data_IF_958649421299
#
_entry.id   IF_958649421299
#
_cell.length_a   1.000
_cell.length_b   1.000
_cell.length_c   1.000
_cell.angle_alpha   90.00
_cell.angle_beta   90.00
_cell.angle_gamma   90.00
#
_symmetry.space_group_name_H-M   'P 1'
#
loop_
_entity.id
_entity.type
_entity.pdbx_description
1 polymer ?
#
# COMPACT_ATOMS: atom_id res chain seq x y z
N UNK A 1 16.42 -2.43 -13.85
CA UNK A 1 15.52 -1.84 -13.03
C UNK A 1 13.78 -1.84 -13.17
N UNK A 2 13.69 -0.92 -14.43
CA UNK A 2 12.07 -0.11 -14.18
C UNK A 2 11.50 -1.97 -15.42
N UNK A 3 12.03 -2.47 -16.55
CA UNK A 3 11.68 -3.84 -16.69
C UNK A 3 11.24 -4.70 -15.74
N UNK A 4 12.22 -4.82 -14.65
CA UNK A 4 11.41 -5.94 -13.50
C UNK A 4 11.07 -5.25 -12.59
N UNK A 5 10.75 -4.21 -12.38
CA UNK A 5 9.64 -3.83 -10.70
C UNK A 5 8.86 -2.94 -11.27
N UNK A 6 8.24 -2.81 -12.44
CA UNK A 6 7.51 -1.53 -12.86
C UNK A 6 5.96 -2.23 -12.30
N UNK A 7 5.65 -3.88 -12.97
CA UNK A 7 4.35 -4.29 -12.82
C UNK A 7 4.26 -4.74 -11.21
N UNK A 8 5.16 -4.47 -10.43
CA UNK A 8 5.14 -4.72 -8.83
C UNK A 8 4.98 -3.68 -8.65
N UNK A 9 5.57 -2.41 -8.65
CA UNK A 9 5.30 -1.35 -8.02
C UNK A 9 3.99 -0.53 -8.72
N UNK A 10 3.56 -0.97 -10.08
CA UNK A 10 2.13 -0.11 -10.72
C UNK A 10 1.14 -1.05 -9.99
N UNK A 11 1.52 -2.72 -9.20
CA UNK A 11 0.25 -3.01 -8.65
C UNK A 11 0.05 -2.54 -7.32
N UNK A 12 1.23 -1.82 -6.48
CA UNK A 12 0.83 -0.97 -5.36
C UNK A 12 0.09 0.21 -5.54
N UNK A 13 0.95 0.85 -6.64
CA UNK A 13 -0.07 2.47 -6.58
C UNK A 13 -1.12 2.10 -6.66
N UNK A 14 -1.95 1.45 -8.01
CA UNK A 14 -3.31 0.66 -8.43
C UNK A 14 -4.03 0.57 -7.20
N UNK A 15 -3.40 -0.23 -6.69
CA UNK A 15 -4.01 -0.75 -4.93
C UNK A 15 -4.94 0.44 -4.22
N UNK A 16 -3.95 1.50 -4.61
CA UNK A 16 -4.65 2.61 -3.45
C UNK A 16 -5.18 3.66 -4.70
N UNK A 17 -4.70 3.88 -5.79
CA UNK A 17 -5.67 5.32 -6.71
C UNK A 17 -6.67 4.35 -7.01
N UNK A 18 -6.52 3.25 -7.82
CA UNK A 18 -7.68 2.29 -7.85
C UNK A 18 -8.37 3.01 -9.34
N UNK A 19 -7.39 3.81 -9.95
CA UNK A 19 -7.68 4.54 -11.25
C UNK A 19 -6.21 4.02 -12.44
N UNK A 20 -6.74 3.96 -13.49
CA UNK A 20 -5.51 3.50 -14.47
C UNK A 20 -4.56 4.44 -14.60
N UNK A 21 -5.04 5.69 -15.34
CA UNK A 21 -4.49 6.92 -15.62
C UNK A 21 -3.26 7.30 -14.58
N UNK A 22 -4.22 7.45 -13.72
CA UNK A 22 -3.51 8.22 -12.27
C UNK A 22 -2.09 7.20 -12.03
N UNK A 23 -2.32 6.22 -12.12
CA UNK A 23 -1.60 4.82 -11.89
C UNK A 23 -0.47 5.06 -12.15
N UNK A 24 -0.54 5.12 -13.64
CA UNK A 24 0.22 5.03 -14.51
C UNK A 24 1.49 6.49 -14.56
N UNK A 25 0.75 7.15 -14.11
CA UNK A 25 1.20 9.01 -14.37
C UNK A 25 2.36 9.16 -12.58
N UNK A 26 1.61 7.97 -11.43
CA UNK A 26 2.09 8.37 -10.21
C UNK A 26 3.83 6.73 -10.75
N UNK A 27 3.08 6.06 -11.36
CA UNK A 27 4.43 4.97 -11.60
C UNK A 27 6.24 5.76 -12.45
N UNK A 28 4.97 7.01 -13.13
CA UNK A 28 6.56 7.71 -13.92
C UNK A 28 7.20 8.48 -12.85
N UNK A 29 6.21 9.09 -12.02
CA UNK A 29 7.02 9.94 -11.15
C UNK A 29 7.83 8.94 -10.28
N UNK A 30 6.99 8.01 -9.32
CA UNK A 30 7.87 6.79 -8.36
C UNK A 30 9.55 6.89 -8.98
N UNK A 31 9.30 6.21 -10.44
CA UNK A 31 10.50 5.72 -11.08
C UNK A 31 11.47 7.01 -10.96
N UNK A 32 11.04 8.16 -11.27
CA UNK A 32 11.87 9.69 -11.50
C UNK A 32 12.64 9.77 -10.06
N UNK A 33 11.46 9.37 -8.93
CA UNK A 33 11.49 9.66 -7.53
C UNK A 33 13.08 8.45 -7.34
N UNK A 34 13.05 7.42 -7.62
CA UNK A 34 13.89 6.11 -7.31
C UNK A 34 15.03 6.48 -8.30
N UNK A 35 15.05 7.21 -9.38
CA UNK A 35 16.14 7.51 -10.08
C UNK A 35 17.18 8.58 -9.10
N UNK A 36 16.46 9.63 -8.61
CA UNK A 36 16.75 11.22 -7.94
C UNK A 36 17.68 10.58 -6.83
N UNK A 37 17.26 9.35 -6.09
CA UNK A 37 17.12 9.49 -4.63
C UNK A 37 17.98 7.88 -4.47
N UNK A 38 18.68 7.70 -5.70
CA UNK A 38 19.72 5.83 -5.31
C UNK A 38 20.96 5.92 -4.77
N UNK A 39 20.92 6.72 -4.28
CA UNK A 39 22.35 6.98 -3.87
C UNK A 39 22.11 7.21 -2.35
N UNK A 40 20.96 7.61 -1.68
CA UNK A 40 20.31 7.06 -0.30
C UNK A 40 20.05 6.21 0.30
N UNK A 41 19.41 5.02 -1.19
CA UNK A 41 19.64 3.40 -0.76
C UNK A 41 20.38 2.74 0.05
N UNK A 42 19.66 2.11 1.24
CA UNK A 42 21.00 1.38 1.86
C UNK A 42 20.62 -0.26 2.03
N UNK A 43 21.35 -0.97 1.62
CA UNK A 43 21.36 -2.17 1.41
C UNK A 43 21.16 -2.65 2.57
N UNK A 44 21.60 -2.19 4.08
CA UNK A 44 21.89 -2.84 5.27
C UNK A 44 20.15 -2.64 6.17
N UNK A 45 19.69 -1.65 5.87
CA UNK A 45 18.30 -0.99 6.08
C UNK A 45 17.17 -1.92 5.75
N UNK A 46 17.33 -2.35 4.05
CA UNK A 46 16.13 -2.63 3.38
C UNK A 46 16.49 -3.34 2.05
N UNK A 47 15.76 -4.60 1.52
CA UNK A 47 15.83 -4.82 0.18
C UNK A 47 15.29 -3.82 -0.77
N UNK A 48 16.39 -3.53 -1.86
CA UNK A 48 15.92 -2.27 -3.03
C UNK A 48 14.42 -2.01 -3.22
N UNK A 49 13.63 -3.61 -3.65
CA UNK A 49 12.17 -3.66 -3.89
C UNK A 49 11.17 -3.23 -2.69
N UNK A 50 11.40 -3.52 -1.34
CA UNK A 50 11.12 -2.40 -0.09
C UNK A 50 11.57 -1.40 -0.37
N UNK A 51 12.35 -1.10 -0.36
CA UNK A 51 13.14 0.76 -0.61
C UNK A 51 12.03 1.29 -1.49
N UNK A 52 12.11 0.84 -3.02
CA UNK A 52 11.37 1.22 -3.72
C UNK A 52 9.47 1.23 -3.68
N UNK A 53 8.93 0.23 -2.88
CA UNK A 53 7.69 -0.04 -2.91
C UNK A 53 7.23 0.96 -1.53
N UNK A 54 8.51 1.14 -0.60
CA UNK A 54 7.95 2.75 0.36
C UNK A 54 7.86 4.06 -0.50
N UNK A 55 8.12 4.02 -1.57
CA UNK A 55 8.31 5.54 -2.27
C UNK A 55 7.25 5.33 -3.03
N UNK A 56 6.57 4.08 -3.84
CA UNK A 56 5.41 3.69 -4.43
C UNK A 56 4.16 4.04 -3.93
N UNK A 57 4.48 3.39 -2.42
CA UNK A 57 3.13 4.08 -1.53
C UNK A 57 2.99 5.05 -0.88
N UNK A 58 3.96 5.31 -0.54
CA UNK A 58 4.07 7.41 -0.35
C UNK A 58 3.52 8.08 -1.35
N UNK A 59 3.96 7.89 -2.45
CA UNK A 59 3.64 8.81 -3.52
C UNK A 59 2.07 8.45 -4.16
N UNK A 60 1.56 7.75 -3.91
CA UNK A 60 0.11 7.28 -4.35
C UNK A 60 -0.74 7.41 -3.46
N UNK A 61 -0.40 7.77 -1.84
CA UNK A 61 -1.10 8.06 -0.55
C UNK A 61 -1.21 9.61 -0.42
N UNK A 62 -0.06 10.28 -0.71
CA UNK A 62 0.18 11.55 -1.33
C UNK A 62 -0.83 12.73 -2.01
N UNK A 63 -0.52 11.44 -3.63
CA UNK A 63 -1.70 11.99 -4.90
C UNK A 63 -3.61 11.70 -4.38
N UNK A 64 -3.42 10.74 -3.70
CA UNK A 64 -4.74 10.30 -3.09
C UNK A 64 -5.40 11.53 -2.36
N UNK A 65 -4.42 11.84 -1.38
CA UNK A 65 -4.86 12.97 -0.42
C UNK A 65 -4.40 14.09 -0.88
N UNK A 66 -4.18 14.58 -1.79
CA UNK A 66 -4.18 15.65 -3.11
C UNK A 66 -5.60 15.81 -3.35
N UNK A 67 -6.08 15.05 -4.34
CA UNK A 67 -7.46 14.95 -4.93
C UNK A 67 -8.44 14.94 -3.90
N UNK A 68 -8.56 14.32 -3.17
CA UNK A 68 -9.44 14.41 -2.09
C UNK A 68 -9.60 15.69 -1.37
N UNK A 69 -8.16 16.46 -0.95
CA UNK A 69 -8.23 17.71 -0.75
C UNK A 69 -8.88 19.09 -1.98
N UNK A 70 -8.57 18.33 -3.38
CA UNK A 70 -9.22 19.32 -4.38
C UNK A 70 -10.80 18.82 -4.64
N UNK A 71 -11.30 17.92 -4.08
CA UNK A 71 -12.58 17.27 -4.51
C UNK A 71 -12.99 18.38 -3.18
N UNK A 72 -13.05 18.21 -1.74
CA UNK A 72 -13.42 18.80 -1.17
C UNK A 72 -13.75 20.01 -1.26
N UNK A 73 -12.47 21.02 -2.20
CA UNK A 73 -12.42 22.81 -2.13
C UNK A 73 -13.56 22.72 -3.02
N UNK A 74 -13.68 22.09 -4.28
CA UNK A 74 -14.52 21.82 -5.19
C UNK A 74 -16.09 21.60 -5.00
N UNK A 75 -16.70 22.22 -3.96
CA UNK A 75 -18.24 21.87 -3.66
C UNK A 75 -19.06 22.24 -4.35
N UNK A 76 -19.11 20.87 -5.74
CA UNK A 76 -20.45 21.43 -6.63
C UNK A 76 -20.52 20.05 -7.10
N UNK A 77 -21.34 19.35 -6.91
CA UNK A 77 -21.52 17.80 -7.65
C UNK A 77 -21.47 16.94 -6.59
N UNK A 78 -22.58 15.47 -6.35
CA UNK A 78 -22.09 14.73 -6.17
C UNK A 78 -22.02 13.81 -7.36
N UNK A 79 -20.55 12.71 -7.20
CA UNK A 79 -20.91 11.90 -7.73
C UNK A 79 -20.39 10.15 -6.81
N UNK A 80 -21.32 10.26 -6.14
CA UNK A 80 -21.12 8.57 -5.56
C UNK A 80 -21.04 7.53 -6.67
N UNK A 81 -19.76 7.80 -6.78
CA UNK A 81 -19.37 6.58 -7.62
C UNK A 81 -18.89 5.12 -7.01
N UNK A 82 -19.72 4.13 -6.80
CA UNK A 82 -19.58 2.89 -6.15
C UNK A 82 -18.04 2.46 -6.30
N UNK A 83 -18.02 1.13 -5.34
CA UNK A 83 -16.67 0.51 -5.48
C UNK A 83 -17.38 -0.47 -6.59
N UNK A 84 -16.52 -0.40 -7.44
CA UNK A 84 -16.22 -0.96 -8.53
C UNK A 84 -15.48 -2.27 -8.36
N UNK A 85 -16.17 -3.42 -8.35
CA UNK A 85 -15.30 -4.40 -8.27
C UNK A 85 -14.52 -4.43 -9.05
N UNK A 86 -13.26 -5.06 -8.93
CA UNK A 86 -11.66 -5.43 -9.32
C UNK A 86 -12.03 -6.27 -10.94
N UNK A 87 -11.03 -5.69 -11.75
CA UNK A 87 -10.90 -5.99 -13.02
C UNK A 87 -9.65 -6.98 -12.36
N UNK A 88 -9.97 -8.39 -12.84
CA UNK A 88 -9.26 -9.68 -12.91
C UNK A 88 -8.15 -9.37 -13.91
N UNK A 89 -6.85 -9.49 -13.44
CA UNK A 89 -6.00 -9.11 -14.08
C UNK A 89 -4.99 -10.29 -13.54
N UNK A 90 -4.74 -11.64 -14.03
CA UNK A 90 -3.27 -12.44 -13.92
C UNK A 90 -2.69 -12.96 -12.94
N UNK A 91 -3.39 -14.14 -13.12
CA UNK A 91 -2.47 -15.46 -12.08
C UNK A 91 -1.23 -15.02 -11.50
N UNK A 92 -1.26 -15.16 -10.30
CA UNK A 92 0.08 -15.15 -9.34
C UNK A 92 -0.10 -14.24 -8.21
N UNK A 93 -1.35 -13.34 -8.59
CA UNK A 93 -1.43 -12.44 -6.97
C UNK A 93 -2.23 -13.17 -5.96
N UNK A 94 -1.98 -14.24 -4.61
CA UNK A 94 -1.90 -13.93 -3.61
C UNK A 94 -3.21 -13.23 -3.46
N UNK A 95 -4.48 -13.05 -3.12
CA UNK A 95 -5.76 -12.46 -2.96
C UNK A 95 -5.26 -12.44 -1.13
N UNK A 96 -4.96 -11.18 -0.94
CA UNK A 96 -4.74 -10.65 0.19
C UNK A 96 -5.46 -10.17 0.71
N UNK A 97 -6.96 -9.96 0.31
CA UNK A 97 -8.03 -9.86 0.79
C UNK A 97 -8.69 -11.20 1.63
N UNK A 98 -8.35 -12.18 0.28
CA UNK A 98 -8.89 -13.76 1.15
C UNK A 98 -8.17 -13.89 2.42
N UNK A 99 -6.75 -13.77 2.13
CA UNK A 99 -5.95 -13.97 3.51
C UNK A 99 -6.20 -13.06 4.76
N UNK A 100 -6.18 -11.77 4.35
CA UNK A 100 -6.85 -10.85 5.72
C UNK A 100 -8.65 -11.27 6.20
N UNK A 101 -9.45 -11.84 5.65
CA UNK A 101 -10.54 -12.65 5.58
C UNK A 101 -10.66 -13.07 6.98
N UNK A 102 -10.03 -14.38 6.61
CA UNK A 102 -9.71 -15.51 7.85
C UNK A 102 -9.03 -15.01 9.41
N UNK A 103 -8.20 -13.68 9.75
CA UNK A 103 -7.49 -13.17 10.81
C UNK A 103 -8.34 -12.85 11.41
N UNK A 104 -8.14 -12.77 12.47
CA UNK A 104 -8.57 -11.63 13.77
C UNK A 104 -9.42 -10.49 14.06
N UNK A 105 -10.24 -10.24 13.68
CA UNK A 105 -10.52 -9.05 13.45
C UNK A 105 -10.14 -7.48 14.14
N UNK A 106 -9.16 -7.47 15.06
CA UNK A 106 -7.99 -6.79 15.62
C UNK A 106 -7.26 -6.83 14.36
N UNK A 107 -6.96 -6.74 13.72
CA UNK A 107 -5.44 -7.29 12.82
C UNK A 107 -6.48 -6.81 11.29
N UNK A 108 -7.65 -7.30 11.00
CA UNK A 108 -8.00 -6.95 9.69
C UNK A 108 -7.99 -5.35 9.65
N UNK A 109 -8.84 -4.84 10.60
CA UNK A 109 -9.11 -3.43 10.69
C UNK A 109 -8.08 -2.79 10.47
N UNK A 110 -6.80 -3.15 11.25
CA UNK A 110 -5.55 -2.33 10.84
C UNK A 110 -5.12 -2.65 9.44
N UNK A 111 -5.44 -3.77 8.97
CA UNK A 111 -4.30 -4.54 7.48
C UNK A 111 -4.80 -3.93 6.27
N UNK A 112 -6.61 -3.92 6.61
CA UNK A 112 -7.30 -2.74 6.10
C UNK A 112 -7.43 -1.45 5.72
N UNK A 113 -7.31 -1.04 7.11
CA UNK A 113 -7.15 0.67 7.02
C UNK A 113 -5.54 1.08 6.05
N UNK A 114 -4.52 0.14 6.70
CA UNK A 114 -3.24 0.10 5.96
C UNK A 114 -3.01 -0.05 4.60
N UNK A 115 -3.59 -1.16 4.22
CA UNK A 115 -3.45 -1.87 2.22
C UNK A 115 -4.19 -1.42 2.01
N UNK A 116 -5.50 -1.22 2.00
CA UNK A 116 -6.86 -0.75 1.36
C UNK A 116 -6.64 0.63 1.25
N UNK A 117 -7.54 1.60 2.51
CA UNK A 117 -7.27 2.54 2.25
C UNK A 117 -6.43 3.55 2.68
N UNK A 118 -4.72 2.94 2.67
CA UNK A 118 -3.37 3.55 2.71
C UNK A 118 -3.16 4.83 3.83
N UNK A 119 -3.65 4.22 5.16
CA UNK A 119 -4.01 4.82 6.06
C UNK A 119 -2.31 4.83 6.79
N UNK A 120 -1.75 5.79 7.00
CA UNK A 120 -0.46 5.64 8.33
C UNK A 120 -1.00 5.07 9.56
N UNK A 121 0.18 4.54 9.90
CA UNK A 121 0.00 3.65 11.44
C UNK A 121 -0.45 5.04 12.61
N UNK A 122 0.16 6.59 12.36
CA UNK A 122 -0.45 7.51 13.07
C UNK A 122 -1.63 7.77 12.52
N UNK A 123 -2.68 7.76 11.61
CA UNK A 123 -4.06 8.23 10.94
C UNK A 123 -4.96 7.15 11.66
N UNK A 124 -4.25 5.76 11.67
CA UNK A 124 -4.81 4.56 12.47
C UNK A 124 -4.76 4.72 13.91
N UNK A 125 -4.01 5.50 14.37
CA UNK A 125 -3.90 5.64 15.65
C UNK A 125 -4.72 6.54 16.18
N UNK A 126 -4.99 7.76 15.64
CA UNK A 126 -5.85 8.71 15.89
C UNK A 126 -7.33 8.59 15.54
N UNK A 127 -6.98 7.80 14.26
CA UNK A 127 -8.81 7.54 13.93
C UNK A 127 -9.86 6.32 14.85
N UNK A 128 -8.87 5.29 15.18
CA UNK A 128 -9.31 3.67 16.05
C UNK A 128 -8.93 4.38 17.59
N UNK A 129 -8.82 5.23 17.61
CA UNK A 129 -8.19 6.02 19.53
C UNK A 129 -7.64 5.33 20.10
N UNK A 130 -6.32 4.74 19.69
CA UNK A 130 -5.76 3.39 20.21
C UNK A 130 -4.16 3.85 19.93
N UNK A 131 -3.45 3.69 21.06
CA UNK A 131 -2.43 3.93 21.44
C UNK A 131 -1.30 3.43 19.77
N UNK A 132 -0.52 4.59 19.12
CA UNK A 132 0.57 4.31 18.15
C UNK A 132 1.08 2.90 18.48
N UNK A 133 1.62 2.91 19.45
CA UNK A 133 2.54 1.56 20.21
C UNK A 133 1.58 0.19 20.35
N UNK A 134 0.50 0.51 20.14
CA UNK A 134 -0.60 -0.99 20.35
C UNK A 134 -1.59 -0.74 18.86
N UNK A 135 -0.75 0.07 17.84
CA UNK A 135 -0.84 -0.17 16.47
C UNK A 135 -0.05 -0.82 15.66
N UNK A 136 1.22 -0.67 16.21
CA UNK A 136 2.76 -0.98 15.80
C UNK A 136 2.60 -2.22 15.97
N UNK A 137 2.38 -2.73 17.13
CA UNK A 137 2.97 -3.96 17.85
C UNK A 137 1.51 -4.80 17.21
N UNK A 138 0.06 -4.61 16.97
CA UNK A 138 -0.79 -5.45 16.12
C UNK A 138 -0.43 -5.16 14.51
N UNK A 139 -0.10 -4.62 14.38
CA UNK A 139 0.62 -4.83 12.80
C UNK A 139 1.71 -5.61 12.64
N UNK A 140 2.81 -5.50 13.68
CA UNK A 140 3.91 -6.81 13.62
C UNK A 140 3.49 -8.30 13.63
N UNK A 141 2.04 -8.60 14.69
CA UNK A 141 1.54 -9.57 15.15
C UNK A 141 0.74 -10.24 13.68
N UNK A 142 -0.13 -9.25 13.48
CA UNK A 142 -0.77 -9.41 11.94
C UNK A 142 0.21 -9.99 10.83
N UNK A 143 1.35 -9.67 10.84
CA UNK A 143 2.36 -10.00 9.61
C UNK A 143 2.95 -11.04 10.03
N UNK A 144 3.08 -11.58 11.53
CA UNK A 144 3.85 -12.35 11.93
C UNK A 144 2.73 -13.64 11.71
N UNK A 145 1.14 -12.86 11.76
CA UNK A 145 0.20 -14.54 11.16
C UNK A 145 0.62 -14.22 10.15
N UNK A 146 0.63 -13.63 9.32
CA UNK A 146 0.46 -13.74 7.22
C UNK A 146 1.51 -14.98 6.90
N UNK A 147 2.64 -14.09 7.95
CA UNK A 147 4.11 -15.06 7.22
C UNK A 147 3.76 -16.61 7.52
N UNK A 148 3.25 -17.32 8.23
CA UNK A 148 3.05 -18.61 9.16
C UNK A 148 2.18 -19.01 7.83
N UNK A 149 1.25 -18.13 7.86
CA UNK A 149 0.19 -18.62 6.69
C UNK A 149 0.95 -18.66 4.78
N UNK A 150 1.76 -17.94 4.80
CA UNK A 150 2.29 -17.56 3.58
C UNK A 150 3.66 -18.96 3.79
N UNK A 151 3.79 -20.08 3.02
CA UNK A 151 5.12 -20.58 2.95
C UNK A 151 5.49 -20.48 1.70
N UNK A 152 5.52 -18.91 1.39
CA UNK A 152 6.19 -18.50 -0.34
C UNK A 152 6.99 -17.36 0.13
N UNK A 153 8.15 -17.56 -0.09
CA UNK A 153 9.23 -15.96 0.21
C UNK A 153 8.98 -14.68 -0.74
N UNK A 154 8.61 -14.97 -1.95
CA UNK A 154 8.03 -13.87 -2.75
C UNK A 154 7.00 -12.80 -1.93
N UNK A 155 6.03 -13.27 -1.83
CA UNK A 155 4.85 -12.79 -0.90
C UNK A 155 5.38 -11.88 0.19
N UNK A 156 6.32 -13.07 0.68
CA UNK A 156 6.28 -12.04 2.47
C UNK A 156 7.22 -10.84 2.26
N UNK A 157 7.87 -10.74 0.93
CA UNK A 157 8.84 -9.66 1.18
C UNK A 157 7.81 -8.46 0.72
N UNK A 158 6.87 -8.47 -0.03
CA UNK A 158 6.04 -7.78 -0.21
C UNK A 158 5.21 -7.32 0.56
N UNK A 159 4.89 -7.86 1.67
CA UNK A 159 4.13 -7.52 2.94
C UNK A 159 5.12 -6.47 3.94
N UNK A 160 6.56 -7.26 3.86
CA UNK A 160 6.88 -6.75 4.84
C UNK A 160 7.51 -5.47 4.02
N UNK A 161 7.34 -5.17 2.91
CA UNK A 161 7.89 -3.34 2.23
C UNK A 161 6.90 -2.69 2.54
N UNK A 162 5.55 -2.88 3.07
CA UNK A 162 4.50 -2.18 3.87
C UNK A 162 4.77 -1.59 4.96
N UNK A 163 5.97 -2.21 5.88
CA UNK A 163 5.95 -1.77 7.35
C UNK A 163 6.75 -1.19 7.82
N UNK A 164 7.89 -1.35 6.72
CA UNK A 164 9.11 -0.67 7.34
C UNK A 164 8.81 0.86 6.77
#
# INVERSE_FOLDING_TARGET
LYHHYSDAIYGIIHRILRRQEESEEVLQSVFLKIWNNIDSYNESKATLFTWMAQIARNTAIDMKRLKSFEMASNTTSFDNTEYGMASESSEKNVDIKALIKNMPEKYKILLDKMFLEGYTQQEISDELEIPLGTVKTRLRDAIQTLRETLKDEKHLLYLLSLLS
#
